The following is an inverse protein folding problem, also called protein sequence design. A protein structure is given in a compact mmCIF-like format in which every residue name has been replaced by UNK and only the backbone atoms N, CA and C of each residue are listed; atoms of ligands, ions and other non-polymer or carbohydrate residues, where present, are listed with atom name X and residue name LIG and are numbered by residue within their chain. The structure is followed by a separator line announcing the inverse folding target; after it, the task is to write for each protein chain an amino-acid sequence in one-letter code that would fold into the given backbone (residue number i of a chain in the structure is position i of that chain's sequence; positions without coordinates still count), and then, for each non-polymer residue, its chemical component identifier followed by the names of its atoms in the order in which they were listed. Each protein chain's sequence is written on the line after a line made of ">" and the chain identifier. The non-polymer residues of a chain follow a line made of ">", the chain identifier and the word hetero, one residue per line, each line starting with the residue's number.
data_IF_239836658923
#
_entry.id   IF_239836658923
#
_cell.length_a   1.000
_cell.length_b   1.000
_cell.length_c   1.000
_cell.angle_alpha   90.00
_cell.angle_beta   90.00
_cell.angle_gamma   90.00
#
_symmetry.space_group_name_H-M   'P 1'
#
loop_
_entity.id
_entity.type
_entity.pdbx_description
1 polymer ?
#
# COMPACT_ATOMS: atom_id res chain seq x y z
N UNK A 1 7.13 4.00 0.71
CA UNK A 1 6.17 5.19 1.03
C UNK A 1 5.76 5.43 -0.17
N UNK A 2 5.95 5.95 -1.00
CA UNK A 2 5.41 6.46 -2.48
C UNK A 2 3.96 5.33 -2.85
N UNK A 3 5.00 3.97 -2.89
CA UNK A 3 3.66 2.58 -3.30
C UNK A 3 2.68 2.37 -2.41
N UNK A 4 3.64 2.34 -1.01
CA UNK A 4 2.02 2.29 -0.44
C UNK A 4 1.06 3.21 -0.51
N UNK A 5 1.46 4.68 -0.72
CA UNK A 5 0.59 5.96 -0.75
C UNK A 5 -0.55 5.30 -1.94
N UNK A 6 -0.11 5.30 -3.06
CA UNK A 6 -0.58 4.76 -4.45
C UNK A 6 -1.46 3.65 -4.15
N UNK A 7 -1.22 2.41 -3.73
CA UNK A 7 -1.79 0.89 -3.11
C UNK A 7 -3.09 1.63 -2.48
N UNK A 8 -3.24 2.18 -1.29
CA UNK A 8 -4.07 2.62 -0.61
C UNK A 8 -5.12 3.95 -1.08
N UNK A 9 -4.58 4.46 -1.93
CA UNK A 9 -5.63 5.85 -2.97
C UNK A 9 -5.79 4.67 -3.57
N UNK A 10 -5.70 3.51 -4.36
CA UNK A 10 -6.46 2.94 -5.10
C UNK A 10 -7.49 1.86 -4.24
N UNK A 11 -7.22 1.84 -3.10
CA UNK A 11 -8.09 0.84 -1.84
C UNK A 11 -9.35 1.99 -1.88
N UNK A 12 -8.93 3.28 -1.59
CA UNK A 12 -9.61 4.31 -0.67
C UNK A 12 -10.88 4.66 -2.58
N UNK A 13 -10.26 4.73 -3.63
CA UNK A 13 -11.11 5.14 -4.78
C UNK A 13 -11.76 3.92 -5.47
N UNK A 14 -11.79 3.06 -5.29
CA UNK A 14 -12.46 1.60 -5.74
C UNK A 14 -13.14 1.35 -4.81
N UNK A 15 -13.15 1.40 -3.54
CA UNK A 15 -14.15 1.03 -2.10
C UNK A 15 -15.14 2.53 -2.11
N UNK A 16 -15.09 3.56 -2.85
CA UNK A 16 -15.40 4.75 -2.62
C UNK A 16 -17.23 4.91 -2.45
N UNK A 17 -18.13 4.37 -1.83
CA UNK A 17 -19.90 4.68 -2.00
C UNK A 17 -20.25 5.17 -3.03
N UNK A 18 -20.05 5.67 -2.91
CA UNK A 18 -20.68 6.17 -4.92
C UNK A 18 -19.84 6.39 -5.67
N UNK A 19 -18.74 5.89 -6.19
CA UNK A 19 -17.89 6.65 -6.98
C UNK A 19 -16.75 5.41 -7.57
N UNK A 20 -16.87 4.52 -6.17
CA UNK A 20 -15.81 3.26 -6.51
C UNK A 20 -16.80 1.94 -7.17
N UNK A 21 -16.28 0.62 -7.63
CA UNK A 21 -16.88 -0.71 -8.27
C UNK A 21 -16.96 -1.62 -7.38
N UNK A 22 -17.59 -2.05 -6.27
CA UNK A 22 -17.29 -2.94 -5.18
C UNK A 22 -17.36 -4.44 -6.10
N UNK A 23 -17.12 -4.39 -7.46
CA UNK A 23 -17.53 -5.56 -7.78
C UNK A 23 -15.92 -5.68 -8.68
N UNK A 24 -15.32 -4.81 -9.13
CA UNK A 24 -14.05 -4.62 -9.45
C UNK A 24 -12.83 -4.21 -8.87
N UNK A 25 -13.65 -3.98 -7.13
CA UNK A 25 -12.64 -3.90 -5.97
C UNK A 25 -11.78 -4.70 -6.07
N UNK A 26 -11.91 -5.93 -5.86
CA UNK A 26 -10.61 -7.05 -6.05
C UNK A 26 -9.79 -7.03 -6.90
N UNK A 27 -10.02 -6.99 -8.32
CA UNK A 27 -9.23 -6.60 -9.45
C UNK A 27 -8.83 -5.85 -9.25
N UNK A 28 -9.26 -4.48 -9.39
CA UNK A 28 -7.97 -3.20 -8.98
C UNK A 28 -7.39 -3.16 -8.27
N UNK A 29 -7.19 -4.19 -6.87
CA UNK A 29 -6.49 -3.71 -6.00
C UNK A 29 -5.16 -4.77 -5.80
N UNK A 30 -5.73 -6.06 -6.57
CA UNK A 30 -4.77 -7.37 -7.26
C UNK A 30 -3.74 -6.82 -7.76
N UNK A 31 -4.41 -5.95 -8.95
CA UNK A 31 -3.82 -6.07 -10.18
C UNK A 31 -2.73 -4.28 -9.61
N UNK A 32 -2.87 -3.32 -9.10
CA UNK A 32 -1.96 -2.60 -8.05
C UNK A 32 -1.05 -3.19 -7.19
N UNK A 33 -1.49 -4.31 -6.65
CA UNK A 33 -0.35 -5.01 -6.01
C UNK A 33 0.83 -5.31 -6.96
N UNK A 34 0.06 -6.26 -7.76
CA UNK A 34 1.32 -6.67 -8.88
C UNK A 34 1.92 -6.04 -9.64
N UNK A 35 1.38 -4.67 -10.26
CA UNK A 35 2.02 -3.49 -10.82
C UNK A 35 2.89 -3.08 -9.73
N UNK A 36 2.71 -2.83 -8.51
CA UNK A 36 3.76 -2.66 -7.53
C UNK A 36 5.17 -3.32 -7.37
N UNK A 37 4.65 -4.70 -7.60
CA UNK A 37 5.57 -5.88 -7.21
C UNK A 37 6.61 -5.98 -8.66
N UNK A 38 6.51 -5.76 -9.57
CA UNK A 38 7.18 -5.44 -11.03
C UNK A 38 7.98 -4.29 -11.13
N UNK A 39 7.77 -3.07 -9.94
CA UNK A 39 8.28 -2.10 -10.26
C UNK A 39 9.21 -2.15 -8.94
N UNK A 40 9.35 -2.36 -7.67
CA UNK A 40 9.77 -3.02 -6.13
C UNK A 40 10.70 -3.93 -5.94
N UNK A 41 10.19 -5.07 -6.15
CA UNK A 41 11.03 -6.33 -6.01
C UNK A 41 12.49 -6.30 -5.98
N UNK A 42 13.46 -5.32 -7.15
CA UNK A 42 14.68 -5.00 -7.54
C UNK A 42 15.37 -4.24 -6.58
N UNK A 43 14.20 -3.38 -5.68
CA UNK A 43 14.65 -2.70 -4.88
C UNK A 43 14.71 -2.68 -3.23
N UNK A 44 13.27 -3.24 -2.87
CA UNK A 44 13.50 -3.67 -1.51
C UNK A 44 12.44 -4.96 -1.34
N UNK A 45 12.53 -6.19 -2.63
CA UNK A 45 11.73 -6.84 -2.42
C UNK A 45 10.12 -7.24 -2.24
N UNK A 46 9.72 -5.85 -2.28
CA UNK A 46 8.33 -5.02 -1.98
C UNK A 46 7.61 -5.69 -0.83
N UNK A 47 7.77 -4.56 -0.09
CA UNK A 47 7.09 -4.96 1.09
C UNK A 47 5.86 -4.35 1.16
N UNK A 48 5.48 -3.18 1.23
CA UNK A 48 4.10 -2.42 0.83
C UNK A 48 2.85 -2.52 2.16
N UNK A 49 3.47 -3.59 2.77
CA UNK A 49 2.57 -4.12 3.91
C UNK A 49 3.68 -5.13 5.35
N UNK A 50 3.36 -4.17 6.40
CA UNK A 50 4.18 -4.98 7.13
C UNK A 50 4.06 -5.84 7.55
N UNK A 51 2.98 -6.31 8.13
CA UNK A 51 2.48 -7.94 8.42
C UNK A 51 3.39 -8.73 7.46
N UNK A 52 3.06 -8.97 6.12
CA UNK A 52 4.07 -9.46 5.27
C UNK A 52 5.79 -9.28 5.63
N UNK A 53 6.09 -8.58 6.03
CA UNK A 53 7.61 -8.04 6.16
C UNK A 53 8.01 -8.83 7.73
N UNK A 54 6.79 -8.51 8.38
CA UNK A 54 7.39 -9.20 9.81
C UNK A 54 7.36 -10.57 9.60
N UNK A 55 6.26 -11.18 8.99
CA UNK A 55 6.13 -12.26 8.81
C UNK A 55 7.98 -13.01 7.87
N UNK A 56 7.82 -12.51 7.09
CA UNK A 56 9.52 -13.00 6.13
C UNK A 56 10.71 -12.93 7.01
N UNK A 57 10.76 -11.77 8.20
CA UNK A 57 11.89 -11.19 8.75
C UNK A 57 12.46 -12.34 10.14
N UNK A 58 11.24 -12.75 10.37
CA UNK A 58 11.39 -13.88 11.43
C UNK A 58 12.12 -14.98 11.15
N UNK A 59 12.18 -15.33 9.92
CA UNK A 59 12.45 -16.54 9.32
C UNK A 59 13.69 -16.26 8.43
N UNK A 60 14.13 -14.87 8.15
CA UNK A 60 14.97 -14.08 7.64
C UNK A 60 16.48 -14.23 7.91
N UNK A 61 16.67 -14.12 9.70
CA UNK A 61 18.00 -14.21 10.54
C UNK A 61 17.68 -12.58 10.83
N UNK A 62 18.64 -12.25 11.37
CA UNK A 62 19.30 -11.09 11.94
C UNK A 62 19.64 -10.33 11.42
N UNK A 63 20.07 -10.21 10.03
CA UNK A 63 20.13 -9.42 8.96
C UNK A 63 18.40 -8.20 8.62
N UNK A 64 17.85 -9.81 8.61
CA UNK A 64 16.06 -9.58 8.03
C UNK A 64 15.86 -8.56 9.23
N UNK A 65 16.07 -9.25 10.38
CA UNK A 65 15.39 -8.42 11.44
C UNK A 65 15.54 -6.71 12.20
N UNK A 66 17.00 -7.19 11.39
CA UNK A 66 17.81 -5.74 12.25
C UNK A 66 17.22 -4.06 10.92
N UNK A 67 16.56 -4.69 9.90
CA UNK A 67 16.13 -3.82 9.09
C UNK A 67 14.73 -4.01 8.69
N UNK A 68 13.93 -4.61 9.52
CA UNK A 68 12.31 -4.72 9.72
C UNK A 68 11.91 -3.42 9.69
N UNK A 69 12.67 -2.60 10.57
CA UNK A 69 11.68 -0.92 10.80
C UNK A 69 11.85 -0.48 9.71
N UNK A 70 12.30 -0.31 8.60
CA UNK A 70 11.94 0.79 7.38
C UNK A 70 10.71 -0.30 6.87
N UNK A 71 10.29 -1.28 6.98
CA UNK A 71 9.51 -1.94 6.67
C UNK A 71 8.02 -1.76 6.92
N UNK A 72 8.15 -1.13 8.42
CA UNK A 72 7.44 -0.68 9.40
C UNK A 72 6.94 0.81 9.49
N UNK A 73 7.65 1.40 9.32
CA UNK A 73 7.38 3.18 9.35
C UNK A 73 7.29 3.58 8.19
N UNK A 74 8.01 3.19 6.76
CA UNK A 74 7.84 3.84 5.82
C UNK A 74 6.16 3.33 4.82
N UNK A 75 6.04 1.82 5.15
CA UNK A 75 4.29 1.91 4.14
C UNK A 75 3.29 2.58 5.70
N UNK A 76 3.96 2.64 6.36
CA UNK A 76 2.73 3.33 7.42
C UNK A 76 2.27 4.39 7.23
N UNK A 77 3.29 5.57 7.38
CA UNK A 77 3.82 6.92 6.67
C UNK A 77 3.04 7.08 5.19
N UNK A 78 3.39 5.91 4.21
CA UNK A 78 2.22 5.95 3.21
C UNK A 78 1.19 5.86 3.40
N UNK A 79 0.55 4.81 4.07
CA UNK A 79 -0.68 4.72 4.09
C UNK A 79 -1.44 5.84 4.87
N UNK A 80 -1.17 6.55 5.75
CA UNK A 80 -1.60 7.82 6.35
C UNK A 80 -1.31 8.99 5.63
N UNK A 81 -0.48 8.93 4.59
CA UNK A 81 -0.60 10.18 3.65
C UNK A 81 -1.62 10.02 2.80
N UNK A 82 -2.01 8.79 2.24
CA UNK A 82 -3.14 8.58 1.21
C UNK A 82 -4.57 8.44 2.02
N UNK A 83 -4.29 7.94 3.09
CA UNK A 83 -5.92 8.31 3.86
C UNK A 83 -6.24 9.90 3.95
N UNK A 84 -5.19 10.46 4.61
CA UNK A 84 -5.48 11.92 4.88
C UNK A 84 -5.74 12.56 3.50
N UNK A 85 -5.08 12.62 2.49
CA UNK A 85 -4.84 13.49 1.05
C UNK A 85 -6.16 12.69 -0.23
N UNK A 86 -6.97 11.52 0.23
CA UNK A 86 -7.30 11.36 -0.58
C UNK A 86 -9.07 12.09 -0.32
N UNK A 87 -9.38 12.63 0.63
CA UNK A 87 -10.34 13.33 0.68
C UNK A 87 -10.46 14.80 0.54
N UNK A 88 -9.15 15.76 0.69
CA UNK A 88 -8.98 16.93 -0.25
C UNK A 88 -9.01 16.91 -1.55
N UNK A 89 -7.64 15.95 -2.12
CA UNK A 89 -7.48 16.15 -3.12
C UNK A 89 -8.85 15.62 -4.41
N UNK A 90 -9.41 13.66 -3.92
CA UNK A 90 -9.93 13.15 -4.53
C UNK A 90 -11.30 12.96 -4.11
N UNK A 91 -12.05 12.89 -3.13
CA UNK A 91 -13.40 13.12 -2.69
C UNK A 91 -13.94 14.62 -2.58
N UNK A 92 -13.20 15.67 -3.02
CA UNK A 92 -14.21 17.12 -3.07
C UNK A 92 -14.91 17.58 -4.18
N UNK A 93 -15.19 16.49 -5.22
CA UNK A 93 -16.11 17.01 -6.20
C UNK A 93 -17.03 16.78 -5.98
N UNK A 94 -18.32 16.66 -5.07
CA UNK A 94 -20.43 16.70 -4.99
C UNK A 94 -19.79 17.26 -3.81
N UNK A 95 -20.43 18.02 -2.96
CA UNK A 95 -21.34 18.53 -2.42
C UNK A 95 -22.74 19.04 -3.44
#
# INVERSE_FOLDING_TARGET
>A
MLFTALFVLVILGVTHPTRGNPALAGLAIGLTLTLIHLVTIPVDNTSVNPARSIASAIFGGGDALAQLWVFLVFPLVGGLIAGFAYKPLLDTARR
#
